data_IF_499392343951
#
_entry.id   IF_499392343951
#
_cell.length_a   1.000
_cell.length_b   1.000
_cell.length_c   1.000
_cell.angle_alpha   90.00
_cell.angle_beta   90.00
_cell.angle_gamma   90.00
#
_symmetry.space_group_name_H-M   'P 1'
#
loop_
_entity.id
_entity.type
_entity.pdbx_description
1 polymer ?
#
# COMPACT_ATOMS: atom_id res chain seq x y z
N UNK A 1 -12.25 -18.98 9.78
CA UNK A 1 -12.02 -18.89 8.87
C UNK A 1 -12.04 -17.53 8.26
N UNK A 2 -11.40 -17.24 7.10
CA UNK A 2 -11.16 -16.21 6.95
C UNK A 2 -11.56 -15.61 5.87
N UNK A 3 -12.27 -14.06 6.71
CA UNK A 3 -12.96 -13.13 6.02
C UNK A 3 -12.57 -12.05 4.82
N UNK A 4 -10.77 -12.42 5.40
CA UNK A 4 -9.68 -11.17 4.25
C UNK A 4 -10.00 -11.64 2.98
N UNK A 5 -10.34 -10.18 2.67
CA UNK A 5 -9.91 -9.80 1.45
C UNK A 5 -9.19 -8.29 1.17
N UNK A 6 -8.21 -9.09 0.18
CA UNK A 6 -7.64 -7.81 -0.46
C UNK A 6 -7.11 -7.05 -1.92
N UNK A 7 -7.80 -6.00 -1.92
CA UNK A 7 -8.02 -5.68 -3.54
C UNK A 7 -7.48 -4.67 -3.92
N UNK A 8 -7.33 -3.91 -4.56
CA UNK A 8 -6.98 -2.63 -5.23
C UNK A 8 -7.67 -1.52 -4.87
N UNK A 9 -7.21 -0.30 -4.59
CA UNK A 9 -8.01 0.40 -4.26
C UNK A 9 -8.87 0.94 -5.31
N UNK A 10 -9.79 1.81 -5.34
CA UNK A 10 -10.79 2.25 -6.42
C UNK A 10 -10.47 3.90 -6.15
N UNK A 11 -10.88 4.86 -7.17
CA UNK A 11 -10.59 6.22 -6.72
C UNK A 11 -12.03 6.64 -5.92
N UNK A 12 -13.03 5.90 -5.56
CA UNK A 12 -13.71 6.31 -4.41
C UNK A 12 -13.31 6.18 -2.93
N UNK A 13 -12.11 5.56 -3.42
CA UNK A 13 -11.91 4.86 -1.70
C UNK A 13 -10.16 6.26 -1.34
N UNK A 14 -10.71 7.13 -2.46
CA UNK A 14 -9.26 7.97 -1.99
C UNK A 14 -9.48 8.35 -0.86
N UNK A 15 -10.50 9.20 0.05
CA UNK A 15 -10.76 9.46 1.29
C UNK A 15 -10.05 8.64 2.42
N UNK A 16 -10.94 7.28 2.64
CA UNK A 16 -10.09 6.36 3.34
C UNK A 16 -8.69 6.14 2.67
N UNK A 17 -8.07 6.39 1.47
CA UNK A 17 -6.77 5.82 1.38
C UNK A 17 -5.53 7.13 2.27
N UNK A 18 -6.38 8.64 2.55
CA UNK A 18 -5.95 9.40 2.47
C UNK A 18 -5.78 9.39 4.21
N UNK A 19 -6.64 8.75 4.88
CA UNK A 19 -6.86 8.65 6.15
C UNK A 19 -6.25 7.53 6.91
N UNK A 20 -5.66 6.37 6.14
CA UNK A 20 -5.01 5.20 6.73
C UNK A 20 -3.48 5.39 6.27
N UNK A 21 -3.13 6.67 5.40
CA UNK A 21 -1.73 6.83 4.93
C UNK A 21 -1.80 8.30 6.50
N UNK A 22 -2.30 8.74 6.72
CA UNK A 22 -2.45 9.73 8.11
C UNK A 22 -2.22 9.30 9.71
N UNK A 23 -2.80 7.84 9.28
CA UNK A 23 -3.18 7.23 10.55
C UNK A 23 -1.17 6.72 11.14
N UNK A 24 -0.75 6.11 9.64
CA UNK A 24 0.55 5.29 9.58
C UNK A 24 1.63 6.77 9.87
N UNK A 25 1.25 7.65 8.71
CA UNK A 25 2.48 8.88 9.67
C UNK A 25 2.27 9.49 10.90
N UNK A 26 1.15 9.65 11.20
CA UNK A 26 1.27 10.02 12.94
C UNK A 26 1.90 8.95 13.93
N UNK A 27 1.55 7.70 13.05
CA UNK A 27 2.14 6.88 14.18
C UNK A 27 4.11 6.67 14.04
N UNK A 28 4.04 7.01 12.75
CA UNK A 28 5.79 7.21 12.78
C UNK A 28 6.66 8.73 13.31
N UNK A 29 5.71 9.46 13.30
CA UNK A 29 6.00 10.69 13.68
C UNK A 29 6.41 11.72 12.64
N UNK A 30 5.82 11.15 11.14
CA UNK A 30 5.29 12.19 10.13
C UNK A 30 4.85 13.20 9.93
N UNK A 31 5.16 14.25 9.17
CA UNK A 31 4.13 15.32 9.24
C UNK A 31 2.42 14.68 8.15
N UNK A 32 1.76 15.50 8.45
CA UNK A 32 0.40 15.00 7.70
C UNK A 32 -0.26 16.03 7.31
N UNK A 33 0.48 17.05 7.26
CA UNK A 33 -0.42 18.27 6.50
C UNK A 33 -0.99 18.53 5.25
N UNK A 34 0.30 17.67 4.63
CA UNK A 34 0.36 16.98 2.56
C UNK A 34 -0.80 16.15 2.33
N UNK A 35 -1.16 15.47 3.37
CA UNK A 35 -1.90 14.18 2.94
C UNK A 35 -3.52 14.45 2.83
N UNK A 36 -3.54 14.33 1.33
CA UNK A 36 -5.55 14.44 1.48
C UNK A 36 -5.76 13.71 0.46
N UNK A 37 -7.27 13.22 0.40
CA UNK A 37 -7.89 12.78 -1.32
C UNK A 37 -7.57 13.17 -1.90
N UNK A 38 -7.55 14.35 -2.15
CA UNK A 38 -7.50 15.28 -3.40
C UNK A 38 -6.20 14.92 -3.83
N UNK A 39 -4.73 14.49 -3.11
CA UNK A 39 -3.44 14.54 -3.67
C UNK A 39 -3.89 12.62 -3.91
N UNK A 40 -4.67 11.88 -3.25
CA UNK A 40 -4.63 10.53 -3.71
C UNK A 40 -4.88 10.30 -4.78
N UNK A 41 -6.33 10.91 -5.65
CA UNK A 41 -6.84 11.10 -6.46
C UNK A 41 -5.88 11.49 -7.65
N UNK A 42 -5.38 12.35 -7.76
CA UNK A 42 -4.42 13.49 -8.62
C UNK A 42 -3.46 12.08 -8.63
N UNK A 43 -2.60 11.54 -8.08
CA UNK A 43 -1.22 11.03 -8.05
C UNK A 43 -1.28 9.38 -8.28
N UNK A 44 -2.51 8.84 -7.74
CA UNK A 44 -2.69 7.38 -7.82
C UNK A 44 -3.94 6.83 -8.33
N UNK A 45 -4.52 7.65 -9.20
CA UNK A 45 -6.03 7.31 -10.40
C UNK A 45 -5.49 8.07 -11.48
N UNK A 46 -4.79 8.79 -12.09
CA UNK A 46 -4.44 8.68 -13.30
C UNK A 46 -3.60 7.60 -14.42
N UNK A 47 -3.79 7.86 -15.82
CA UNK A 47 -2.81 6.72 -16.51
C UNK A 47 -1.63 5.65 -16.39
N UNK A 48 -1.15 7.19 -15.67
CA UNK A 48 0.59 6.71 -15.61
C UNK A 48 0.02 6.86 -13.96
N UNK A 49 0.10 6.39 -13.04
CA UNK A 49 -0.13 6.41 -11.59
C UNK A 49 1.27 6.21 -10.99
N UNK A 50 1.73 7.26 -10.16
CA UNK A 50 3.05 7.25 -9.05
C UNK A 50 2.91 6.23 -8.44
N UNK A 51 1.58 5.89 -7.51
CA UNK A 51 1.87 4.34 -6.87
C UNK A 51 0.61 3.52 -6.76
N UNK A 52 0.43 2.65 -6.79
CA UNK A 52 -0.80 1.62 -6.45
C UNK A 52 -1.08 1.27 -4.86
N UNK A 53 -2.19 1.08 -4.58
CA UNK A 53 -2.53 0.87 -3.32
C UNK A 53 -3.40 -0.43 -3.38
N UNK A 54 -2.89 -1.01 -2.37
CA UNK A 54 -4.34 -2.54 -2.52
C UNK A 54 -4.46 -2.42 -0.67
N UNK A 55 -5.95 -2.49 -0.59
CA UNK A 55 -6.78 -2.36 0.74
C UNK A 55 -6.92 -3.98 1.25
N UNK A 56 -6.88 -4.17 2.13
CA UNK A 56 -7.21 -5.44 3.38
C UNK A 56 -8.50 -4.66 3.81
N UNK A 57 -9.46 -5.61 3.43
CA UNK A 57 -10.72 -5.52 4.37
C UNK A 57 -11.11 -6.82 5.37
N UNK A 58 -11.98 -7.22 6.28
CA UNK A 58 -11.98 -7.80 7.30
C UNK A 58 -12.93 -7.57 8.09
N UNK A 59 -14.33 -8.65 7.87
CA UNK A 59 -15.33 -8.41 8.14
C UNK A 59 -16.16 -7.39 7.78
N UNK A 60 -15.72 -6.92 6.68
CA UNK A 60 -16.94 -5.92 6.35
C UNK A 60 -16.09 -4.44 6.35
N UNK A 61 -15.00 -4.56 7.19
CA UNK A 61 -14.28 -2.96 7.17
C UNK A 61 -12.59 -3.16 6.73
N UNK A 62 -12.61 -1.65 6.56
CA UNK A 62 -10.96 -1.74 5.41
C UNK A 62 -9.94 -2.02 7.00
N UNK A 63 -8.85 -2.53 7.32
CA UNK A 63 -8.23 -3.23 8.32
C UNK A 63 -7.10 -2.78 8.25
N UNK A 64 -6.31 -2.22 6.84
CA UNK A 64 -5.22 -1.93 6.38
C UNK A 64 -4.63 -1.58 4.75
N UNK A 65 -3.49 -1.32 4.58
CA UNK A 65 -3.35 -0.76 3.28
C UNK A 65 -2.03 -1.23 2.68
N UNK A 66 -1.09 -1.50 1.69
CA UNK A 66 -0.01 -1.57 1.58
C UNK A 66 -0.19 -0.40 -0.16
N UNK A 67 0.92 0.43 -0.17
CA UNK A 67 1.11 1.32 -1.17
C UNK A 67 2.71 0.88 -1.80
N UNK A 68 2.57 0.98 -2.58
CA UNK A 68 3.90 0.74 -3.43
C UNK A 68 3.91 1.63 -5.10
N UNK A 69 5.39 1.46 -5.85
CA UNK A 69 5.55 2.05 -6.68
C UNK A 69 6.82 1.07 -7.23
N UNK A 70 6.78 1.47 -8.54
CA UNK A 70 7.68 1.19 -9.32
C UNK A 70 9.28 1.18 -9.18
N UNK A 71 10.05 0.66 -9.21
CA UNK A 71 11.63 0.96 -8.65
C UNK A 71 12.70 0.57 -10.00
N UNK A 72 13.53 1.13 -10.26
CA UNK A 72 14.61 0.65 -10.94
C UNK A 72 15.94 0.41 -9.84
N UNK A 73 16.55 -0.79 -10.46
CA UNK A 73 18.32 -1.00 -10.58
C UNK A 73 18.78 -0.34 -10.85
N UNK A 74 19.52 0.32 -11.44
CA UNK A 74 20.73 0.32 -12.41
C UNK A 74 21.77 -0.69 -12.48
N UNK A 75 22.24 -1.52 -11.46
CA UNK A 75 23.40 -1.58 -11.29
C UNK A 75 23.13 -3.07 -11.99
N UNK A 76 21.98 -3.92 -11.36
CA UNK A 76 21.78 -5.17 -12.28
C UNK A 76 20.81 -5.14 -13.32
N UNK A 77 20.36 -3.82 -13.79
CA UNK A 77 19.36 -3.37 -14.92
C UNK A 77 18.03 -4.20 -14.44
N UNK A 78 17.43 -4.41 -13.09
CA UNK A 78 16.60 -4.72 -12.71
C UNK A 78 15.75 -3.71 -12.30
N UNK A 79 14.22 -4.53 -13.09
CA UNK A 79 13.10 -3.85 -12.53
C UNK A 79 12.25 -4.43 -11.60
N UNK A 80 11.67 -3.52 -10.48
CA UNK A 80 11.09 -3.58 -9.36
C UNK A 80 10.00 -2.94 -9.02
N UNK A 81 9.67 -2.84 -7.90
CA UNK A 81 8.31 -2.16 -6.74
C UNK A 81 9.35 -1.95 -5.48
N UNK A 82 9.21 -0.75 -5.11
CA UNK A 82 9.50 -0.55 -3.76
C UNK A 82 8.03 -0.35 -3.14
N UNK A 83 7.86 -1.46 -1.95
CA UNK A 83 6.61 -1.12 -0.98
C UNK A 83 7.17 -0.46 -0.10
N UNK A 84 6.18 1.19 -0.34
CA UNK A 84 6.81 2.18 0.73
C UNK A 84 5.68 1.86 2.07
N UNK A 85 4.30 1.75 2.26
CA UNK A 85 3.70 1.78 3.11
C UNK A 85 2.72 0.35 3.47
N UNK A 86 3.21 -0.55 4.37
CA UNK A 86 2.52 -1.65 5.13
C UNK A 86 2.24 -1.12 6.43
N UNK A 87 0.92 -0.95 6.78
CA UNK A 87 0.02 -0.86 7.52
C UNK A 87 -1.26 -1.26 7.74
N UNK A 88 -1.28 -1.92 8.89
CA UNK A 88 -2.42 -2.62 9.75
C UNK A 88 -3.34 -1.80 11.10
N UNK A 89 -4.47 -1.38 11.29
CA UNK A 89 -5.01 -0.50 11.89
C UNK A 89 -4.56 -1.88 13.31
N UNK A 90 -4.82 -0.55 14.46
CA UNK A 90 -4.26 -1.61 15.58
C UNK A 90 -5.38 -2.81 16.08
N UNK A 91 -6.45 -2.33 15.77
CA UNK A 91 -7.57 -3.07 16.21
C UNK A 91 -7.70 -4.73 14.90
N UNK A 92 -6.86 -4.89 14.29
CA UNK A 92 -6.96 -5.90 13.41
C UNK A 92 -5.51 -6.36 13.52
N UNK A 93 -4.49 -6.18 14.36
CA UNK A 93 -3.40 -6.60 13.93
C UNK A 93 -3.27 -8.34 14.74
N UNK A 94 -2.35 -8.76 14.28
CA UNK A 94 -1.39 -9.73 15.06
C UNK A 94 -2.62 -11.30 14.27
N UNK A 95 -3.25 -10.77 12.72
CA UNK A 95 -4.51 -11.80 12.28
C UNK A 95 -3.69 -12.13 10.66
N UNK A 96 -2.32 -11.76 10.45
CA UNK A 96 -2.23 -12.04 9.36
C UNK A 96 -2.08 -11.35 8.16
N UNK A 97 -2.37 -10.47 8.30
CA UNK A 97 -2.63 -9.13 7.37
C UNK A 97 -2.01 -8.65 6.76
N UNK A 98 -1.05 -8.14 7.70
CA UNK A 98 0.48 -7.84 7.11
C UNK A 98 1.08 -8.47 6.07
N UNK A 99 1.20 -9.64 6.53
CA UNK A 99 1.57 -10.77 5.82
C UNK A 99 1.00 -10.90 4.51
N UNK A 100 -0.21 -11.02 4.34
CA UNK A 100 -1.07 -11.21 3.34
C UNK A 100 -1.20 -10.24 2.09
N UNK A 101 -1.23 -8.73 2.86
CA UNK A 101 -0.74 -7.48 1.95
C UNK A 101 0.25 -7.72 1.44
N UNK A 102 1.84 -7.98 2.32
CA UNK A 102 3.32 -8.28 1.39
C UNK A 102 2.63 -9.25 0.46
N UNK A 103 2.50 -10.64 0.66
CA UNK A 103 2.10 -11.28 -0.52
C UNK A 103 1.26 -10.63 -1.91
N UNK A 104 0.41 -10.20 -1.43
CA UNK A 104 -0.14 -9.76 -2.88
C UNK A 104 0.32 -8.38 -3.14
N UNK A 105 1.39 -7.83 -3.04
CA UNK A 105 2.32 -6.56 -3.44
C UNK A 105 3.09 -7.41 -4.06
N UNK A 106 3.57 -8.92 -3.94
CA UNK A 106 4.77 -9.65 -4.14
C UNK A 106 3.88 -10.09 -6.07
N UNK A 107 2.65 -10.42 -5.72
CA UNK A 107 1.99 -11.17 -6.78
C UNK A 107 1.78 -10.44 -7.62
N UNK A 108 1.57 -9.02 -7.44
CA UNK A 108 1.43 -7.60 -8.23
C UNK A 108 2.64 -7.36 -9.11
N UNK A 109 3.72 -7.39 -8.44
CA UNK A 109 4.94 -6.84 -8.92
C UNK A 109 5.24 -8.32 -9.94
N UNK A 110 5.03 -9.18 -9.79
CA UNK A 110 5.22 -10.50 -10.92
C UNK A 110 4.20 -10.15 -12.28
N UNK A 111 2.87 -10.12 -11.89
CA UNK A 111 2.18 -9.81 -12.95
C UNK A 111 2.29 -8.20 -13.94
N UNK A 112 3.24 -7.76 -13.43
CA UNK A 112 3.70 -6.60 -13.63
C UNK A 112 5.30 -6.51 -14.59
N UNK A 113 5.54 -8.08 -14.14
CA UNK A 113 7.15 -8.39 -15.01
C UNK A 113 8.08 -7.98 -14.18
N UNK A 114 7.96 -7.69 -12.74
CA UNK A 114 8.96 -6.75 -12.07
C UNK A 114 9.56 -7.93 -11.30
N UNK A 115 10.91 -8.20 -11.04
CA UNK A 115 11.53 -9.30 -10.51
C UNK A 115 12.14 -9.23 -9.24
N UNK A 116 11.50 -7.76 -8.48
CA UNK A 116 12.09 -8.03 -6.95
C UNK A 116 10.59 -6.75 -6.22
N UNK A 117 10.77 -7.02 -5.10
CA UNK A 117 10.26 -6.31 -4.36
C UNK A 117 10.80 -6.24 -3.06
N UNK A 118 10.96 -4.56 -2.99
CA UNK A 118 11.91 -4.32 -1.59
C UNK A 118 11.29 -3.18 -0.99
N UNK A 119 11.43 -3.13 0.67
CA UNK A 119 11.34 -1.87 1.63
C UNK A 119 12.39 -1.67 2.27
N UNK A 120 12.04 -0.75 3.46
CA UNK A 120 13.45 -0.04 4.64
C UNK A 120 12.01 -0.77 5.39
N UNK A 121 13.01 -1.40 6.54
CA UNK A 121 12.00 -1.44 7.83
C UNK A 121 12.87 -0.24 8.87
N UNK A 122 11.95 0.33 9.55
CA UNK A 122 12.49 1.34 10.72
C UNK A 122 12.45 0.26 11.99
N UNK A 123 13.84 0.42 13.03
CA UNK A 123 13.97 -0.03 13.83
C UNK A 123 12.58 0.10 14.70
#
# INVERSE_FOLDING_TARGET
MSDLIIRPARLEDAALVADLVAELAAQQGDPTEHISAEAIRRDGFKPSPEFEVLLAESGGAVAGYALFHLSYEPCYAARGVYLCDLYVRPAARRKGIGRALAAAVAGRAKALGRSYVWWVSKP
#
